data_IF_529911862687
#
_entry.id   IF_529911862687
#
_cell.length_a   1.000
_cell.length_b   1.000
_cell.length_c   1.000
_cell.angle_alpha   90.00
_cell.angle_beta   90.00
_cell.angle_gamma   90.00
#
_symmetry.space_group_name_H-M   'P 1'
#
loop_
_entity.id
_entity.type
_entity.pdbx_description
1 polymer ?
#
# COMPACT_ATOMS: atom_id res chain seq x y z
N UNK A 1 -4.68 31.05 -9.60
CA UNK A 1 -4.66 29.89 -10.57
C UNK A 1 -4.89 28.48 -10.21
N UNK A 2 -5.65 27.66 -10.41
CA UNK A 2 -6.16 26.38 -9.99
C UNK A 2 -5.06 25.55 -10.07
N UNK A 3 -4.08 25.14 -9.34
CA UNK A 3 -3.39 23.86 -9.71
C UNK A 3 -3.77 22.91 -10.38
N UNK A 4 -3.44 22.58 -11.76
CA UNK A 4 -4.38 21.47 -12.11
C UNK A 4 -3.62 20.33 -11.51
N UNK A 5 -2.46 19.37 -11.26
CA UNK A 5 -2.06 18.59 -11.08
C UNK A 5 -2.49 18.16 -9.33
N UNK A 6 -2.91 19.07 -8.70
CA UNK A 6 -3.54 18.55 -7.70
C UNK A 6 -5.04 19.03 -7.84
N UNK A 7 -6.01 19.31 -8.71
CA UNK A 7 -6.98 19.41 -9.03
C UNK A 7 -8.01 18.08 -9.28
N UNK A 8 -6.67 17.07 -9.54
CA UNK A 8 -7.32 15.41 -9.52
C UNK A 8 -7.46 14.79 -8.40
N UNK A 9 -7.66 15.63 -7.05
CA UNK A 9 -7.24 15.25 -5.77
C UNK A 9 -8.18 16.38 -4.97
N UNK A 10 -9.05 15.56 -4.01
CA UNK A 10 -9.55 16.06 -2.46
C UNK A 10 -8.89 16.40 -1.68
N UNK A 11 -8.17 17.30 -1.73
CA UNK A 11 -7.65 17.19 -0.20
C UNK A 11 -7.71 18.10 0.86
N UNK A 12 -7.18 17.66 2.22
CA UNK A 12 -7.38 17.96 3.42
C UNK A 12 -6.62 19.38 3.27
N UNK A 13 -7.04 20.38 4.28
CA UNK A 13 -6.73 21.70 3.80
C UNK A 13 -5.31 22.06 3.95
N UNK A 14 -4.59 20.92 4.77
CA UNK A 14 -2.75 21.14 4.56
C UNK A 14 -2.12 19.91 3.84
N UNK A 15 -1.36 19.94 2.86
CA UNK A 15 -0.98 18.92 1.94
C UNK A 15 0.59 19.13 2.80
N UNK A 16 0.62 17.95 2.94
CA UNK A 16 2.13 17.20 4.20
C UNK A 16 3.08 16.66 3.19
N UNK A 17 2.45 15.93 1.92
CA UNK A 17 3.36 15.61 0.70
C UNK A 17 2.30 15.26 -0.71
N UNK A 18 3.15 15.75 -1.53
CA UNK A 18 2.57 15.40 -2.58
C UNK A 18 3.74 14.88 -3.18
N UNK A 19 3.83 13.53 -4.26
CA UNK A 19 4.39 12.87 -4.60
C UNK A 19 4.71 12.72 -6.30
N UNK A 20 4.62 13.05 -7.13
CA UNK A 20 5.01 13.31 -8.33
C UNK A 20 6.17 12.67 -9.10
N UNK A 21 5.93 11.26 -9.21
CA UNK A 21 6.72 10.21 -9.94
C UNK A 21 7.72 10.68 -11.10
N UNK A 22 7.71 11.23 -11.76
CA UNK A 22 8.29 12.26 -12.82
C UNK A 22 9.29 12.95 -12.39
N UNK A 23 9.54 13.29 -10.97
CA UNK A 23 10.49 14.05 -10.43
C UNK A 23 11.30 12.93 -9.67
N UNK A 24 11.20 11.30 -9.63
CA UNK A 24 11.75 10.46 -8.64
C UNK A 24 11.35 9.98 -7.76
N UNK A 25 11.78 9.10 -6.71
CA UNK A 25 11.23 8.05 -5.90
C UNK A 25 10.63 9.02 -4.85
N UNK A 26 11.13 10.36 -4.27
CA UNK A 26 10.27 11.39 -3.78
C UNK A 26 10.55 10.43 -1.82
N UNK A 27 11.41 9.70 -1.76
CA UNK A 27 11.38 9.22 0.16
C UNK A 27 11.00 7.47 -0.05
N UNK A 28 10.16 7.24 -1.54
CA UNK A 28 9.78 5.79 -1.48
C UNK A 28 10.98 4.97 -1.20
N UNK A 29 11.13 4.02 -0.55
CA UNK A 29 11.65 2.88 -0.44
C UNK A 29 11.42 1.42 -0.38
N UNK A 30 11.93 0.12 -0.85
CA UNK A 30 11.51 -1.01 -0.07
C UNK A 30 11.55 -1.07 0.94
N UNK A 31 10.44 -1.88 2.13
CA UNK A 31 10.53 -2.45 3.34
C UNK A 31 11.45 -3.62 2.91
N UNK A 32 12.07 -3.25 4.40
CA UNK A 32 13.08 -4.43 4.72
C UNK A 32 13.00 -4.95 6.29
N UNK A 33 13.01 -6.00 6.36
CA UNK A 33 13.00 -6.30 8.15
C UNK A 33 13.97 -5.90 8.63
N UNK A 34 13.30 -5.83 10.03
CA UNK A 34 14.02 -5.66 10.84
C UNK A 34 15.25 -6.80 11.11
N UNK A 35 16.38 -6.83 11.53
CA UNK A 35 17.85 -7.14 11.67
C UNK A 35 18.24 -6.28 12.97
N UNK A 36 18.99 -7.77 13.63
CA UNK A 36 20.36 -7.20 14.19
C UNK A 36 21.53 -8.20 14.20
N UNK A 37 22.66 -7.61 14.03
CA UNK A 37 23.55 -8.32 13.89
C UNK A 37 24.20 -8.70 12.49
N UNK A 38 23.30 -9.79 12.16
CA UNK A 38 23.26 -10.31 10.50
C UNK A 38 22.22 -10.59 10.35
N UNK A 39 21.73 -10.43 8.71
CA UNK A 39 20.63 -9.99 7.80
C UNK A 39 19.95 -11.75 7.86
N UNK A 40 20.67 -12.64 8.32
CA UNK A 40 20.06 -13.84 8.62
C UNK A 40 18.99 -14.13 9.48
N UNK A 41 18.96 -13.01 10.59
CA UNK A 41 17.60 -13.14 11.06
C UNK A 41 16.20 -11.91 10.82
N UNK A 42 16.47 -11.62 10.05
CA UNK A 42 15.34 -10.83 9.46
C UNK A 42 14.30 -12.16 8.78
N UNK A 43 13.20 -11.98 9.46
CA UNK A 43 11.95 -13.03 9.47
C UNK A 43 12.19 -13.44 7.77
N UNK A 44 11.89 -14.47 7.60
CA UNK A 44 11.95 -15.21 5.67
C UNK A 44 11.14 -14.27 4.77
N UNK A 45 9.59 -14.14 5.36
CA UNK A 45 9.16 -13.63 4.60
C UNK A 45 9.19 -12.37 4.21
N UNK A 46 10.07 -11.07 4.74
CA UNK A 46 10.94 -9.93 4.65
C UNK A 46 11.92 -10.29 3.72
N UNK A 47 12.77 -11.24 3.61
CA UNK A 47 13.78 -11.50 2.80
C UNK A 47 13.82 -11.29 1.56
N UNK A 48 12.78 -11.73 0.58
CA UNK A 48 12.31 -11.75 -0.91
C UNK A 48 11.16 -10.48 -0.99
N UNK A 49 10.62 -9.35 -0.05
CA UNK A 49 10.25 -8.34 -0.86
C UNK A 49 11.24 -7.22 -1.12
N UNK A 50 10.59 -7.30 -2.59
CA UNK A 50 11.02 -6.30 -4.06
C UNK A 50 10.62 -4.60 -3.64
N UNK A 51 11.46 -3.90 -3.79
CA UNK A 51 11.47 -2.27 -3.49
C UNK A 51 10.83 -1.89 -4.90
N UNK A 52 10.19 -0.33 -5.02
CA UNK A 52 9.63 0.23 -5.96
C UNK A 52 10.85 0.28 -6.97
N UNK A 53 10.47 0.77 -8.22
CA UNK A 53 11.51 1.08 -9.25
C UNK A 53 10.35 2.39 -9.98
N UNK A 54 10.78 3.55 -10.90
CA UNK A 54 10.74 4.24 -11.44
C UNK A 54 10.41 3.50 -13.12
N UNK A 55 9.13 3.29 -13.28
CA UNK A 55 8.54 2.73 -14.98
C UNK A 55 7.66 3.90 -15.41
N UNK A 56 7.89 3.69 -17.05
CA UNK A 56 7.12 4.37 -18.01
C UNK A 56 6.26 3.69 -18.76
N UNK A 57 5.84 2.32 -17.95
CA UNK A 57 5.12 1.09 -18.27
C UNK A 57 5.16 0.45 -19.69
N UNK A 58 6.01 0.38 -20.31
CA UNK A 58 6.66 -0.48 -21.66
C UNK A 58 6.11 -1.62 -21.77
N UNK A 59 5.37 -1.87 -23.03
CA UNK A 59 4.79 -3.05 -23.04
C UNK A 59 5.69 -3.51 -24.23
N UNK A 60 5.46 -4.80 -25.08
CA UNK A 60 6.18 -5.20 -25.55
C UNK A 60 5.21 -4.72 -27.45
N UNK A 61 3.75 -4.23 -27.33
CA UNK A 61 2.86 -4.31 -28.40
C UNK A 61 2.52 -2.88 -28.17
N UNK A 62 2.44 -2.02 -27.68
CA UNK A 62 2.04 -0.77 -27.61
C UNK A 62 3.52 0.25 -27.46
N UNK A 63 4.72 -0.18 -26.72
CA UNK A 63 5.19 0.76 -26.97
C UNK A 63 5.85 1.03 -24.98
N UNK A 64 6.14 2.32 -25.03
CA UNK A 64 5.65 3.17 -23.47
C UNK A 64 4.48 3.92 -24.04
N UNK A 65 3.58 3.93 -22.37
CA UNK A 65 2.38 4.26 -22.18
C UNK A 65 2.63 5.41 -21.27
N UNK A 66 3.43 5.61 -20.47
CA UNK A 66 3.28 6.94 -19.54
C UNK A 66 2.06 6.67 -18.11
N UNK A 67 2.83 7.46 -17.33
CA UNK A 67 1.24 7.53 -16.44
C UNK A 67 0.30 8.62 -16.64
N UNK A 68 -0.04 8.56 -15.84
CA UNK A 68 -1.44 9.61 -15.85
C UNK A 68 -1.16 10.90 -15.98
N UNK A 69 0.20 11.64 -15.26
CA UNK A 69 0.63 12.35 -14.99
C UNK A 69 1.45 12.88 -16.06
N UNK A 70 2.52 12.36 -16.56
CA UNK A 70 3.29 12.19 -17.38
C UNK A 70 4.11 11.09 -17.84
N UNK A 71 5.34 10.80 -17.70
CA UNK A 71 6.21 10.18 -17.97
C UNK A 71 6.28 8.88 -17.22
N UNK A 72 6.42 8.90 -15.45
CA UNK A 72 6.93 7.56 -14.97
C UNK A 72 6.30 7.70 -13.88
N UNK A 73 5.77 6.16 -13.04
CA UNK A 73 5.17 5.58 -12.03
C UNK A 73 6.06 5.16 -11.51
N UNK A 74 5.35 4.93 -10.39
CA UNK A 74 6.00 4.32 -9.26
C UNK A 74 5.75 2.80 -9.69
N UNK A 75 6.37 1.60 -9.66
CA UNK A 75 5.97 0.25 -10.39
C UNK A 75 6.53 -0.25 -8.73
N UNK A 76 5.73 -1.02 -8.68
CA UNK A 76 6.29 -2.09 -7.68
C UNK A 76 5.76 -3.90 -8.35
N UNK A 77 7.36 -4.94 -8.38
CA UNK A 77 7.17 -6.02 -9.44
C UNK A 77 7.51 -7.18 -7.75
N UNK A 78 6.77 -7.90 -8.02
CA UNK A 78 6.53 -9.34 -7.65
C UNK A 78 7.93 -10.29 -8.44
N UNK A 79 8.34 -11.39 -7.75
CA UNK A 79 8.86 -12.01 -8.39
C UNK A 79 7.68 -12.92 -9.34
N UNK A 80 8.14 -13.53 -9.99
CA UNK A 80 7.45 -14.54 -11.08
C UNK A 80 7.42 -16.06 -10.16
N UNK A 81 6.46 -15.87 -8.80
CA UNK A 81 6.51 -16.75 -7.95
C UNK A 81 5.55 -16.37 -7.11
N UNK A 82 4.08 -17.25 -7.47
CA UNK A 82 3.15 -17.36 -6.60
C UNK A 82 3.12 -16.91 -4.71
N UNK A 83 2.66 -16.23 -4.56
CA UNK A 83 2.02 -15.39 -3.27
C UNK A 83 3.86 -14.34 -2.80
N UNK A 84 4.33 -14.20 -4.66
CA UNK A 84 5.21 -13.42 -3.92
C UNK A 84 4.96 -11.81 -3.65
N UNK A 85 5.40 -10.87 -3.04
CA UNK A 85 5.17 -9.22 -2.33
C UNK A 85 5.85 -8.67 -2.97
N UNK A 86 5.87 -7.53 -3.16
CA UNK A 86 6.69 -6.03 -3.89
C UNK A 86 5.70 -5.02 -2.98
N UNK A 87 6.87 -4.32 -1.93
CA UNK A 87 6.04 -3.48 -1.35
C UNK A 87 7.17 -1.86 -0.85
N UNK A 88 6.20 -0.98 -1.19
CA UNK A 88 6.85 0.32 -1.24
C UNK A 88 6.39 0.91 -0.16
N UNK A 89 7.29 1.66 0.94
CA UNK A 89 7.44 2.31 2.51
C UNK A 89 7.61 3.92 1.79
N UNK A 90 7.37 4.97 2.28
CA UNK A 90 7.80 5.99 2.68
C UNK A 90 7.61 6.72 4.20
N UNK A 91 8.61 6.62 4.78
CA UNK A 91 8.68 7.35 6.16
C UNK A 91 8.64 8.27 6.48
N UNK A 92 7.34 9.12 7.34
CA UNK A 92 7.39 10.71 7.41
C UNK A 92 7.20 10.31 9.53
N UNK A 93 7.43 11.18 9.52
CA UNK A 93 6.67 11.90 10.94
C UNK A 93 5.52 12.89 11.30
N UNK A 94 4.53 12.59 11.80
CA UNK A 94 3.73 13.50 12.08
C UNK A 94 3.63 14.71 13.04
N UNK A 95 3.58 15.75 12.71
CA UNK A 95 3.37 16.71 13.11
C UNK A 95 2.09 17.39 14.18
N UNK A 96 1.02 16.93 13.96
CA UNK A 96 0.32 17.02 15.07
C UNK A 96 -0.38 15.66 14.43
N UNK A 97 -1.48 15.58 15.76
CA UNK A 97 -2.80 14.50 15.98
C UNK A 97 -3.53 14.93 14.94
N UNK A 98 -4.62 14.41 14.32
CA UNK A 98 -5.56 14.63 13.46
C UNK A 98 -6.18 13.87 12.36
N UNK A 99 -7.52 14.31 11.73
CA UNK A 99 -7.60 13.82 10.63
C UNK A 99 -6.34 13.56 9.47
N UNK A 100 -6.23 12.75 8.96
CA UNK A 100 -5.16 12.55 7.51
C UNK A 100 -5.93 11.67 6.37
N UNK A 101 -5.91 12.18 5.34
CA UNK A 101 -6.14 11.99 4.01
C UNK A 101 -5.03 11.37 2.42
N UNK A 102 -4.78 10.10 2.50
CA UNK A 102 -4.12 9.71 1.46
C UNK A 102 -4.77 9.39 0.15
N UNK A 103 -4.11 10.00 -0.92
CA UNK A 103 -5.22 9.93 -1.96
C UNK A 103 -3.94 9.47 -2.93
N UNK A 104 -4.32 8.63 -4.32
CA UNK A 104 -3.33 8.12 -5.43
C UNK A 104 -4.35 8.03 -6.59
N UNK A 105 -3.63 7.48 -7.14
CA UNK A 105 -4.06 7.29 -8.79
C UNK A 105 -3.21 5.88 -9.25
N UNK A 106 -3.84 4.46 -9.09
CA UNK A 106 -3.16 3.33 -9.01
C UNK A 106 -3.61 2.55 -10.30
N UNK A 107 -3.06 1.78 -11.26
CA UNK A 107 -3.19 0.58 -11.84
C UNK A 107 -2.73 -0.50 -11.25
N UNK A 108 -3.13 -1.81 -11.59
CA UNK A 108 -2.10 -3.12 -11.45
C UNK A 108 -2.67 -4.11 -12.25
N UNK A 109 -1.43 -4.81 -13.09
CA UNK A 109 -1.81 -5.60 -14.19
C UNK A 109 -0.21 -6.68 -13.65
N UNK A 110 -0.25 -8.09 -14.38
CA UNK A 110 0.92 -8.84 -14.36
C UNK A 110 1.32 -8.38 -15.44
N UNK A 111 2.64 -9.44 -15.73
CA UNK A 111 3.38 -9.93 -17.03
C UNK A 111 2.81 -10.20 -18.29
N UNK A 112 2.83 -9.27 -19.26
CA UNK A 112 2.19 -9.59 -20.34
C UNK A 112 3.01 -10.57 -21.29
N UNK A 113 3.19 -11.86 -20.63
CA UNK A 113 3.97 -12.81 -21.48
C UNK A 113 2.87 -13.88 -21.78
N UNK A 114 1.80 -13.41 -22.08
CA UNK A 114 0.64 -14.70 -23.16
C UNK A 114 -0.39 -13.40 -23.78
N UNK A 115 -0.54 -13.66 -24.71
CA UNK A 115 -1.96 -12.93 -25.48
C UNK A 115 -3.54 -13.48 -24.60
N UNK A 116 -3.61 -13.21 -23.46
CA UNK A 116 -4.69 -13.43 -23.43
C UNK A 116 -4.73 -12.49 -21.75
N UNK A 117 -5.72 -12.19 -21.63
CA UNK A 117 -6.11 -10.77 -20.60
C UNK A 117 -5.46 -11.24 -18.98
N UNK A 118 -5.42 -12.45 -18.38
CA UNK A 118 -4.84 -12.61 -17.21
C UNK A 118 -5.54 -12.42 -16.10
N UNK A 119 -6.41 -11.90 -15.93
CA UNK A 119 -7.01 -10.85 -15.34
C UNK A 119 -6.94 -11.63 -13.47
N UNK A 120 -6.89 -12.93 -13.44
CA UNK A 120 -6.80 -13.23 -11.76
C UNK A 120 -5.45 -13.75 -11.44
N UNK A 121 -3.97 -13.12 -12.39
CA UNK A 121 -2.66 -13.55 -12.20
C UNK A 121 -2.22 -12.65 -11.02
N UNK A 122 -3.10 -11.29 -10.76
CA UNK A 122 -2.44 -10.68 -9.67
C UNK A 122 -3.74 -11.09 -8.32
N UNK A 123 -2.83 -11.50 -7.21
CA UNK A 123 -3.65 -11.93 -6.33
C UNK A 123 -4.69 -10.45 -5.67
N UNK A 124 -3.55 -9.89 -5.32
CA UNK A 124 -3.99 -8.55 -4.20
C UNK A 124 -3.12 -7.24 -4.56
N UNK A 125 -3.79 -6.01 -4.78
CA UNK A 125 -3.11 -4.53 -3.98
C UNK A 125 -3.67 -4.41 -2.81
N UNK A 126 -2.50 -3.75 -2.11
CA UNK A 126 -2.91 -2.63 -1.11
C UNK A 126 -2.54 -1.48 -0.65
N UNK A 127 -2.90 -0.78 0.59
CA UNK A 127 -1.90 0.32 0.91
C UNK A 127 -2.16 0.16 2.73
N UNK A 128 -0.85 0.52 3.31
CA UNK A 128 -0.97 0.71 4.80
C UNK A 128 -0.69 1.84 5.36
N UNK A 129 -0.74 2.08 6.58
CA UNK A 129 -0.08 3.04 7.28
C UNK A 129 0.62 2.14 8.43
N UNK A 130 1.72 2.54 8.96
CA UNK A 130 2.66 2.30 10.04
C UNK A 130 2.60 3.39 10.88
N UNK A 131 1.84 3.29 12.29
CA UNK A 131 1.57 4.25 12.39
C UNK A 131 2.10 4.12 14.57
N UNK A 132 2.67 5.81 14.80
CA UNK A 132 2.62 4.96 16.40
C UNK A 132 2.48 6.64 17.13
N UNK A 133 1.90 6.56 18.22
CA UNK A 133 1.52 7.28 19.65
C UNK A 133 2.88 8.05 19.88
N UNK A 134 2.91 9.43 20.31
CA UNK A 134 3.82 9.98 20.23
C UNK A 134 4.39 9.71 21.76
N UNK A 135 5.93 10.41 22.37
CA UNK A 135 6.50 9.88 23.66
C UNK A 135 5.73 9.88 24.85
N UNK A 136 5.16 11.35 24.65
CA UNK A 136 4.37 11.81 25.96
C UNK A 136 2.71 11.08 25.72
N UNK A 137 2.24 10.23 25.07
CA UNK A 137 0.82 9.96 25.04
C UNK A 137 0.96 8.96 26.28
N UNK A 138 -0.28 8.71 27.05
CA UNK A 138 -0.39 8.50 28.23
C UNK A 138 -0.28 6.64 28.11
N UNK A 139 -0.69 5.94 27.08
CA UNK A 139 -0.61 4.68 26.72
C UNK A 139 -0.51 4.92 25.03
N UNK A 140 0.98 4.59 25.00
CA UNK A 140 1.26 4.66 23.33
C UNK A 140 1.22 3.46 22.81
N UNK A 141 0.50 3.38 21.82
CA UNK A 141 0.19 1.98 20.39
C UNK A 141 0.73 2.42 19.69
N UNK A 142 1.51 0.85 18.89
CA UNK A 142 1.36 1.11 17.36
C UNK A 142 0.46 0.84 17.06
N UNK A 143 -0.12 1.08 15.68
CA UNK A 143 -1.38 0.95 14.68
C UNK A 143 -1.08 0.78 13.12
N UNK A 144 -1.26 -0.47 12.70
CA UNK A 144 -1.61 -0.65 11.17
C UNK A 144 -2.58 -0.66 10.77
N UNK A 145 -3.26 0.49 10.52
CA UNK A 145 -4.11 0.10 9.52
C UNK A 145 -4.28 -0.52 7.65
N UNK A 146 -4.62 -1.57 7.83
CA UNK A 146 -4.34 -2.18 6.25
C UNK A 146 -5.82 -2.18 5.26
N UNK A 147 -5.89 -1.68 3.97
CA UNK A 147 -6.53 -2.10 3.10
C UNK A 147 -6.03 -2.43 2.08
N UNK A 148 -6.61 -3.76 1.33
CA UNK A 148 -6.55 -4.35 0.12
C UNK A 148 -7.95 -4.44 -0.39
N UNK A 149 -7.84 -4.47 -2.10
CA UNK A 149 -8.29 -5.07 -3.11
C UNK A 149 -8.15 -6.41 -3.59
N UNK A 150 -8.55 -7.45 -2.63
CA UNK A 150 -8.20 -8.83 -3.01
C UNK A 150 -8.74 -8.99 -4.69
N UNK A 151 -8.08 -8.95 -5.62
CA UNK A 151 -8.57 -9.11 -6.83
C UNK A 151 -8.97 -10.71 -7.12
N UNK A 152 -8.05 -11.34 -7.44
CA UNK A 152 -8.09 -12.75 -7.33
C UNK A 152 -7.56 -14.01 -6.25
N UNK A 153 -7.87 -15.11 -6.16
CA UNK A 153 -7.14 -16.16 -5.21
C UNK A 153 -7.05 -17.55 -6.15
N UNK A 154 -6.47 -18.17 -6.09
CA UNK A 154 -6.53 -19.50 -6.54
C UNK A 154 -7.18 -19.92 -7.69
N UNK A 155 -6.41 -18.73 -9.02
CA UNK A 155 -6.84 -18.28 -10.26
C UNK A 155 -8.64 -17.95 -9.82
N UNK A 156 -9.28 -17.72 -9.45
CA UNK A 156 -10.68 -17.53 -9.30
C UNK A 156 -10.61 -15.73 -9.09
N UNK A 157 -11.57 -14.91 -9.57
CA UNK A 157 -11.38 -13.75 -9.74
C UNK A 157 -12.38 -13.50 -8.36
N UNK A 158 -11.73 -12.91 -7.50
CA UNK A 158 -12.96 -12.39 -6.10
C UNK A 158 -13.45 -11.02 -6.22
N UNK A 159 -12.48 -9.78 -6.23
CA UNK A 159 -13.03 -8.73 -6.81
C UNK A 159 -13.79 -7.84 -5.42
N UNK A 160 -12.77 -7.94 -4.14
CA UNK A 160 -13.35 -7.67 -3.02
C UNK A 160 -12.41 -6.79 -2.07
N UNK A 161 -12.89 -5.58 -1.41
CA UNK A 161 -12.05 -4.67 -0.53
C UNK A 161 -12.02 -5.42 0.46
N UNK A 162 -11.07 -5.40 1.18
CA UNK A 162 -10.96 -5.98 2.88
C UNK A 162 -9.66 -5.28 3.63
N UNK A 163 -9.92 -5.79 4.96
CA UNK A 163 -8.84 -5.03 6.18
C UNK A 163 -8.42 -6.24 6.80
N UNK A 164 -6.80 -5.86 7.72
CA UNK A 164 -6.77 -6.42 8.29
C UNK A 164 -6.68 -5.71 10.46
N UNK A 165 -7.18 -6.28 10.43
CA UNK A 165 -7.46 -6.50 12.30
C UNK A 165 -6.78 -7.39 13.07
N UNK A 166 -6.47 -8.40 12.46
CA UNK A 166 -5.28 -9.05 13.86
C UNK A 166 -3.71 -9.17 13.30
N UNK A 167 -3.20 -8.90 13.94
CA UNK A 167 -1.76 -9.38 13.82
C UNK A 167 -1.22 -11.18 14.27
N UNK A 168 0.09 -10.41 13.32
CA UNK A 168 1.05 -11.66 13.57
C UNK A 168 1.88 -12.04 14.96
N UNK A 169 2.19 -12.81 15.35
CA UNK A 169 2.78 -13.00 16.71
C UNK A 169 4.10 -12.52 16.42
N UNK A 170 4.72 -11.44 17.35
CA UNK A 170 5.57 -10.57 17.48
C UNK A 170 7.14 -11.73 17.49
N UNK A 171 7.99 -11.95 17.13
CA UNK A 171 9.49 -12.14 16.91
C UNK A 171 10.61 -11.86 17.68
N UNK A 172 11.29 -11.91 18.68
CA UNK A 172 12.28 -11.19 18.83
C UNK A 172 13.52 -11.58 17.19
N UNK A 173 14.21 -10.62 17.33
CA UNK A 173 14.85 -10.31 16.59
C UNK A 173 16.19 -10.46 16.80
N UNK A 174 17.28 -11.13 16.56
CA UNK A 174 19.16 -11.42 17.10
C UNK A 174 18.55 -11.99 18.77
N UNK A 175 19.92 -11.04 19.38
CA UNK A 175 19.67 -11.63 21.22
C UNK A 175 19.33 -10.58 21.88
N UNK A 176 19.62 -9.60 21.29
CA UNK A 176 19.95 -8.42 22.63
C UNK A 176 17.76 -8.22 23.27
N UNK A 177 17.21 -9.03 22.47
CA UNK A 177 15.34 -8.65 22.84
C UNK A 177 14.68 -7.10 22.97
N UNK A 178 15.46 -6.21 22.47
CA UNK A 178 15.26 -5.12 21.81
C UNK A 178 14.46 -5.09 20.13
N UNK A 179 15.00 -5.53 19.29
CA UNK A 179 14.69 -5.94 17.82
C UNK A 179 13.41 -6.93 17.85
N UNK A 180 11.79 -6.73 17.86
CA UNK A 180 10.78 -7.16 17.47
C UNK A 180 10.39 -7.03 16.24
N UNK A 181 10.04 -7.96 15.51
CA UNK A 181 9.28 -8.11 14.32
C UNK A 181 8.46 -8.96 13.85
N UNK A 182 7.10 -8.35 12.94
CA UNK A 182 5.78 -9.45 13.02
C UNK A 182 6.07 -9.74 11.09
N UNK A 183 5.31 -10.77 10.40
CA UNK A 183 4.92 -10.02 8.55
C UNK A 183 3.80 -9.56 8.70
N UNK A 184 3.76 -8.28 9.12
CA UNK A 184 1.99 -7.99 8.82
C UNK A 184 0.94 -7.67 7.66
N UNK A 185 1.70 -8.18 6.76
CA UNK A 185 1.08 -8.68 5.50
C UNK A 185 0.83 -10.16 5.21
N UNK A 186 1.34 -11.06 6.06
CA UNK A 186 0.49 -12.59 5.89
C UNK A 186 -1.10 -12.87 5.59
N UNK A 187 -1.18 -14.06 4.81
CA UNK A 187 -2.29 -13.99 4.20
C UNK A 187 -3.46 -14.22 5.49
N UNK A 188 -3.26 -14.50 6.40
CA UNK A 188 -4.40 -14.93 7.48
C UNK A 188 -5.10 -13.73 7.81
N UNK A 189 -5.91 -13.70 8.61
CA UNK A 189 -6.44 -12.40 9.34
C UNK A 189 -7.13 -11.17 8.46
N UNK A 190 -7.36 -11.32 7.52
CA UNK A 190 -7.69 -10.37 6.69
C UNK A 190 -9.39 -10.58 6.45
N UNK A 191 -10.35 -9.17 6.43
CA UNK A 191 -11.88 -9.73 6.86
C UNK A 191 -12.51 -8.43 5.48
N UNK A 192 -13.45 -9.22 4.75
CA UNK A 192 -14.33 -8.15 4.26
C UNK A 192 -14.71 -7.29 4.40
N UNK A 193 -14.66 -6.02 3.55
CA UNK A 193 -15.55 -5.02 3.95
C UNK A 193 -16.89 -4.72 3.67
N UNK A 194 -17.85 -4.37 4.45
CA UNK A 194 -19.14 -4.41 4.57
C UNK A 194 -20.10 -3.95 2.79
N UNK A 195 -20.51 -4.71 1.87
CA UNK A 195 -20.40 -4.32 0.27
C UNK A 195 -18.94 -3.96 -0.05
N UNK A 196 -17.97 -4.56 -0.01
CA UNK A 196 -16.75 -4.54 -0.43
C UNK A 196 -16.03 -4.81 -2.08
N UNK A 197 -17.09 -5.41 -1.99
CA UNK A 197 -17.38 -6.40 -3.55
C UNK A 197 -17.45 -5.15 -4.67
N UNK A 198 -16.37 -5.09 -5.62
CA UNK A 198 -16.43 -4.21 -6.08
C UNK A 198 -15.49 -4.50 -7.53
N UNK A 199 -16.38 -4.14 -8.81
CA UNK A 199 -15.30 -4.53 -10.60
C UNK A 199 -14.64 -3.26 -10.35
N UNK A 200 -13.19 -3.24 -10.92
CA UNK A 200 -12.47 -2.08 -11.58
C UNK A 200 -12.30 -2.90 -13.30
N UNK A 201 -11.95 -1.17 -13.41
CA UNK A 201 -11.83 -1.58 -14.78
C UNK A 201 -10.48 -2.03 -15.16
N UNK A 202 -10.22 -3.27 -15.65
CA UNK A 202 -9.28 -4.06 -15.81
C UNK A 202 -8.36 -3.72 -16.98
N UNK A 203 -9.38 -3.15 -17.88
CA UNK A 203 -8.93 -3.46 -19.60
C UNK A 203 -9.21 -4.64 -20.46
N UNK A 204 -9.41 -4.57 -21.84
CA UNK A 204 -9.80 -5.57 -22.78
C UNK A 204 -8.74 -6.55 -22.93
N UNK A 205 -7.71 -5.84 -23.06
CA UNK A 205 -6.22 -6.70 -23.44
C UNK A 205 -4.76 -6.63 -22.79
N UNK A 206 -4.18 -7.51 -22.78
CA UNK A 206 -3.14 -8.11 -21.82
C UNK A 206 -1.88 -6.90 -21.56
N UNK A 207 -1.88 -6.05 -22.37
CA UNK A 207 -0.88 -4.89 -22.34
C UNK A 207 -1.82 -2.98 -22.12
N UNK A 208 -3.17 -3.43 -22.18
CA UNK A 208 -3.70 -1.65 -21.72
C UNK A 208 -4.39 -1.57 -20.59
N UNK A 209 -4.44 0.00 -20.27
CA UNK A 209 -4.21 -0.22 -18.74
C UNK A 209 -5.30 0.90 -18.43
N UNK A 210 -6.06 0.96 -16.88
CA UNK A 210 -6.56 2.03 -16.83
C UNK A 210 -6.41 2.37 -15.60
N UNK A 211 -6.66 3.67 -15.12
CA UNK A 211 -6.13 4.35 -13.96
C UNK A 211 -7.10 4.21 -12.94
N UNK A 212 -7.41 4.15 -12.01
CA UNK A 212 -8.24 4.32 -11.23
C UNK A 212 -7.68 5.34 -9.94
N UNK A 213 -8.73 5.95 -9.11
CA UNK A 213 -8.65 6.98 -8.04
C UNK A 213 -8.62 6.12 -6.57
N UNK A 214 -7.93 6.22 -5.52
CA UNK A 214 -7.82 5.76 -4.46
C UNK A 214 -7.93 7.21 -2.75
N UNK A 215 -8.64 6.84 -2.08
CA UNK A 215 -8.86 7.68 -1.13
C UNK A 215 -9.02 6.81 0.36
N UNK A 216 -8.08 7.05 0.86
CA UNK A 216 -7.87 6.55 2.44
C UNK A 216 -7.91 7.75 3.91
N UNK A 217 -9.36 8.13 4.42
CA UNK A 217 -9.24 8.88 5.42
C UNK A 217 -8.72 7.62 6.88
N UNK A 218 -8.37 8.00 7.65
CA UNK A 218 -7.85 7.55 8.71
C UNK A 218 -7.42 9.15 9.79
N UNK A 219 -7.71 8.93 11.22
CA UNK A 219 -7.31 9.83 12.41
C UNK A 219 -6.59 9.22 13.19
N UNK A 220 -5.47 10.69 13.24
CA UNK A 220 -4.18 10.09 13.90
C UNK A 220 -4.85 10.22 15.38
N UNK A 221 -5.91 10.60 16.05
CA UNK A 221 -5.82 11.31 16.94
C UNK A 221 -6.58 9.96 17.99
N UNK A 222 -7.53 9.15 17.39
CA UNK A 222 -7.88 8.50 17.70
C UNK A 222 -7.88 6.50 16.82
N UNK A 223 -6.50 7.11 16.56
CA UNK A 223 -6.39 5.87 15.53
C UNK A 223 -6.86 5.22 15.02
N UNK A 224 -8.00 5.36 14.36
CA UNK A 224 -8.98 5.01 13.43
C UNK A 224 -9.42 4.65 12.17
N UNK A 225 -10.00 3.91 11.06
CA UNK A 225 -10.53 4.09 9.97
C UNK A 225 -11.64 5.44 9.78
N UNK A 226 -11.46 5.56 8.47
CA UNK A 226 -12.96 6.79 8.84
C UNK A 226 -13.27 6.34 7.47
N UNK A 227 -12.76 6.44 6.31
CA UNK A 227 -13.57 6.14 5.22
C UNK A 227 -12.63 5.68 4.06
N UNK A 228 -12.99 4.81 3.15
CA UNK A 228 -12.21 4.61 1.95
C UNK A 228 -13.20 5.00 0.59
N UNK A 229 -12.16 5.25 -0.26
CA UNK A 229 -12.73 5.39 -1.50
C UNK A 229 -11.85 4.76 -2.89
N UNK A 230 -13.17 3.88 -3.80
CA UNK A 230 -11.97 3.77 -5.20
C UNK A 230 -13.03 3.96 -6.03
N UNK A 231 -12.61 4.95 -7.05
CA UNK A 231 -13.65 5.60 -8.18
C UNK A 231 -14.73 6.24 -7.25
N UNK A 232 -15.93 5.75 -8.00
CA UNK A 232 -17.19 6.42 -7.81
C UNK A 232 -17.55 5.92 -5.98
N UNK A 233 -16.86 4.24 -5.51
CA UNK A 233 -17.31 3.98 -4.77
C UNK A 233 -16.73 4.45 -3.60
N UNK A 234 -17.83 4.37 -2.41
CA UNK A 234 -17.29 5.14 -1.10
C UNK A 234 -18.29 4.20 0.04
N UNK A 235 -17.10 3.63 0.84
CA UNK A 235 -16.78 2.48 2.03
C UNK A 235 -16.57 3.30 3.66
N UNK A 236 -18.11 2.93 3.98
CA UNK A 236 -17.97 3.07 5.49
C UNK A 236 -17.00 2.40 5.98
N UNK A 237 -16.04 2.59 6.69
CA UNK A 237 -14.74 1.37 7.59
C UNK A 237 -15.29 1.79 9.77
N UNK A 238 -16.37 2.29 9.70
CA UNK A 238 -16.14 2.93 11.19
C UNK A 238 -16.06 2.00 11.89
N UNK A 239 -16.60 0.83 10.99
CA UNK A 239 -16.26 -0.79 11.64
C UNK A 239 -15.26 -1.78 11.65
N UNK A 240 -14.08 -1.06 10.79
CA UNK A 240 -12.79 -1.76 10.63
C UNK A 240 -12.13 -1.64 11.59
N UNK A 241 -11.48 -2.13 12.19
CA UNK A 241 -10.62 -2.41 13.20
C UNK A 241 -8.83 -2.38 12.41
N UNK A 242 -7.93 -1.27 12.95
CA UNK A 242 -6.81 -1.66 12.12
C UNK A 242 -6.15 -2.80 13.58
N UNK A 243 -5.04 -3.31 13.26
CA UNK A 243 -3.80 -3.85 14.05
C UNK A 243 -3.58 -3.16 14.74
N UNK A 244 -3.51 -3.54 16.37
CA UNK A 244 -2.94 -2.94 17.64
C UNK A 244 -2.06 -4.01 18.38
N UNK A 245 -0.91 -2.91 18.88
CA UNK A 245 0.04 -3.54 19.49
C UNK A 245 0.97 -2.31 20.51
N UNK A 246 1.62 -2.47 21.62
CA UNK A 246 2.52 -1.74 22.14
C UNK A 246 3.16 -1.03 21.76
N UNK A 247 3.36 0.37 22.32
CA UNK A 247 4.12 1.15 21.24
C UNK A 247 5.76 0.56 21.20
N UNK A 248 6.88 0.30 20.23
CA UNK A 248 8.29 0.56 20.29
C UNK A 248 8.97 1.80 20.60
N UNK A 249 10.05 1.07 21.45
CA UNK A 249 10.83 2.53 22.04
C UNK A 249 11.37 3.68 21.18
N UNK A 250 11.21 3.16 19.72
CA UNK A 250 12.17 4.20 18.44
C UNK A 250 11.07 4.61 17.92
N UNK A 251 10.17 4.53 17.73
CA UNK A 251 9.01 4.70 16.68
C UNK A 251 7.88 6.23 17.03
N UNK A 252 8.59 6.86 17.64
CA UNK A 252 7.84 7.65 18.27
C UNK A 252 7.63 8.88 16.87
N UNK A 253 5.73 9.34 17.13
CA UNK A 253 5.22 9.84 16.08
C UNK A 253 5.28 9.67 14.10
N UNK A 254 5.58 8.05 14.95
CA UNK A 254 5.60 7.48 13.28
C UNK A 254 4.68 7.81 12.33
N UNK A 255 4.70 8.69 10.97
CA UNK A 255 3.89 8.13 10.16
C UNK A 255 4.08 7.46 8.76
N UNK A 256 4.57 6.35 8.66
CA UNK A 256 4.58 5.28 7.74
C UNK A 256 4.10 5.39 6.19
N UNK A 257 3.88 5.20 5.43
CA UNK A 257 2.78 4.54 4.22
C UNK A 257 3.23 3.92 3.29
N UNK A 258 2.68 3.03 3.19
CA UNK A 258 3.62 2.00 2.26
C UNK A 258 2.03 1.47 1.36
N UNK A 259 2.55 0.89 -0.13
CA UNK A 259 1.87 0.68 -0.88
C UNK A 259 2.24 -1.35 -1.52
N UNK A 260 1.56 -2.49 -1.67
CA UNK A 260 2.19 -3.45 -2.15
C UNK A 260 1.07 -4.31 -2.93
N UNK A 261 1.97 -4.75 -3.79
CA UNK A 261 1.08 -6.07 -4.46
C UNK A 261 1.67 -7.40 -4.08
N UNK A 262 0.71 -8.48 -4.66
CA UNK A 262 1.15 -9.76 -4.70
C UNK A 262 0.57 -10.44 -5.62
N UNK A 263 1.16 -11.07 -6.02
CA UNK A 263 0.97 -12.14 -7.13
C UNK A 263 0.01 -13.73 -6.79
N UNK A 264 -1.08 -14.02 -7.92
CA UNK A 264 -1.45 -15.59 -7.04
C UNK A 264 -0.40 -16.34 -7.98
N UNK A 265 -0.20 -16.30 -9.14
CA UNK A 265 0.52 -17.57 -9.43
C UNK A 265 1.97 -17.05 -9.96
N UNK A 266 2.48 -17.87 -10.71
CA UNK A 266 4.19 -17.60 -10.88
C UNK A 266 4.69 -16.86 -12.43
N UNK A 267 3.63 -15.91 -12.30
CA UNK A 267 3.70 -14.42 -12.94
C UNK A 267 3.87 -13.32 -12.41
N UNK A 268 5.13 -12.16 -12.71
CA UNK A 268 5.26 -11.04 -12.05
C UNK A 268 3.62 -10.44 -12.09
N UNK A 269 3.07 -10.23 -10.89
CA UNK A 269 2.25 -8.95 -10.43
C UNK A 269 2.61 -7.62 -10.51
N UNK A 270 2.75 -6.91 -11.00
CA UNK A 270 2.23 -5.15 -11.10
C UNK A 270 1.77 -4.24 -10.34
N UNK A 271 2.11 -3.36 -9.71
CA UNK A 271 1.40 -1.97 -9.30
C UNK A 271 2.09 -1.19 -9.65
N UNK A 272 1.42 -0.21 -10.36
CA UNK A 272 1.85 0.94 -10.59
C UNK A 272 0.86 2.14 -10.24
N UNK A 273 1.75 3.23 -9.54
CA UNK A 273 0.99 3.95 -8.50
C UNK A 273 1.90 5.77 -9.27
N UNK A 274 0.46 6.31 -10.15
CA UNK A 274 0.92 7.80 -11.20
C UNK A 274 1.97 8.28 -9.94
N UNK A 275 0.45 8.94 -9.06
CA UNK A 275 1.38 10.27 -7.91
C UNK A 275 0.41 10.28 -6.61
N UNK A 276 1.31 9.91 -5.45
CA UNK A 276 0.30 9.90 -4.10
C UNK A 276 0.38 11.55 -3.62
N UNK A 277 -0.54 11.82 -2.87
CA UNK A 277 -0.76 13.01 -2.15
C UNK A 277 -1.26 12.80 -0.38
N UNK A 278 -0.36 13.17 0.49
CA UNK A 278 -0.75 13.03 1.69
C UNK A 278 -1.21 14.48 2.06
N UNK A 279 -2.25 14.42 3.12
CA UNK A 279 -2.99 16.24 3.28
C UNK A 279 -3.32 15.17 5.23
N UNK A 280 -4.11 17.04 5.97
CA UNK A 280 -4.24 16.68 6.91
C UNK A 280 -4.99 17.82 7.02
N UNK A 281 -5.89 17.57 8.60
CA UNK A 281 -7.07 18.94 8.78
C UNK A 281 -6.08 19.16 10.29
N UNK A 282 -5.32 20.56 10.15
CA UNK A 282 -4.53 21.27 11.02
C UNK A 282 -4.19 22.59 10.32
#
# INVERSE_FOLDING_TARGET
>A
MQNLNLSRFDPLPRIISYDDFDSGLQGWTGLIGNYEETLDSILPPYRDLRGPMLSNLSMWDTGTDGSLSGTYAMKLATRSKASSIALAIKRLTFRQLGPIRLEAYFTFKPEASALVLSETDVRAIGVLFDLQHPDQHAHPERVMPHVRYLNAQDGKQIATWQYKAERETLHAIGGSGKTQSHFHLAPEGWRDLSDGRQLLCYNEIATKQNWHYLRLDFDLASMSFQRLQCNDRLFDLAQAAPMRMSAMANLWCMLNTAFWVETDCDKRGFLYIDSVLLSGDW
#
